data_IF_129765067713
#
_entry.id   IF_129765067713
#
_cell.length_a   1.000
_cell.length_b   1.000
_cell.length_c   1.000
_cell.angle_alpha   90.00
_cell.angle_beta   90.00
_cell.angle_gamma   90.00
#
_symmetry.space_group_name_H-M   'P 1'
#
loop_
_entity.id
_entity.type
_entity.pdbx_description
1 polymer ?
#
# COMPACT_ATOMS: atom_id res chain seq x y z
N UNK A 1 -1.88 6.49 16.18
CA UNK A 1 -2.18 7.32 14.91
C UNK A 1 -1.01 7.61 13.76
N UNK A 2 -1.64 7.31 12.31
CA UNK A 2 -0.54 7.92 11.33
C UNK A 2 -0.17 9.03 11.46
N UNK A 3 0.86 8.99 10.19
CA UNK A 3 1.74 10.59 10.05
C UNK A 3 0.47 11.48 9.67
N UNK A 4 -0.06 11.17 8.64
CA UNK A 4 -0.90 11.68 7.84
C UNK A 4 -2.07 12.12 8.89
N UNK A 5 -2.55 11.29 10.05
CA UNK A 5 -3.78 11.16 10.49
C UNK A 5 -3.30 12.73 11.80
N UNK A 6 -2.42 12.57 12.19
CA UNK A 6 -1.80 14.15 13.24
C UNK A 6 -1.29 15.10 12.42
N UNK A 7 -0.80 14.80 11.01
CA UNK A 7 -0.86 16.25 10.33
C UNK A 7 -2.30 16.94 10.14
N UNK A 8 -2.84 15.77 9.68
CA UNK A 8 -4.53 16.47 9.26
C UNK A 8 -5.19 17.19 10.65
N UNK A 9 -4.97 16.30 11.33
CA UNK A 9 -5.90 16.84 12.98
C UNK A 9 -5.21 18.25 13.37
N UNK A 10 -4.27 18.09 13.48
CA UNK A 10 -3.17 19.96 13.92
C UNK A 10 -3.23 20.68 12.52
N UNK A 11 -3.67 20.35 11.55
CA UNK A 11 -4.06 21.18 10.26
C UNK A 11 -5.53 22.03 10.65
N UNK A 12 -6.50 21.15 11.09
CA UNK A 12 -7.53 21.42 11.07
C UNK A 12 -7.95 22.01 12.36
N UNK A 13 -7.28 21.99 13.30
CA UNK A 13 -6.68 22.56 14.68
C UNK A 13 -6.80 23.69 14.75
N UNK A 14 -5.49 24.01 13.66
CA UNK A 14 -5.18 25.30 13.38
C UNK A 14 -6.05 26.43 12.61
N UNK A 15 -7.39 26.14 11.73
CA UNK A 15 -8.53 26.45 11.73
C UNK A 15 -9.45 26.32 12.87
N UNK A 16 -9.31 26.18 13.76
CA UNK A 16 -10.34 26.52 14.79
C UNK A 16 -11.56 25.35 14.31
N UNK A 17 -11.13 24.37 13.64
CA UNK A 17 -12.21 22.96 13.79
C UNK A 17 -12.49 22.51 14.73
N UNK A 18 -13.80 22.68 15.29
CA UNK A 18 -14.21 21.43 16.64
C UNK A 18 -13.11 20.13 16.51
N UNK A 19 -12.63 19.46 17.76
CA UNK A 19 -11.99 18.84 18.24
C UNK A 19 -12.67 17.38 17.60
N UNK A 20 -13.96 16.98 17.75
CA UNK A 20 -14.77 15.57 17.13
C UNK A 20 -14.77 15.79 15.90
N UNK A 21 -14.51 17.03 15.27
CA UNK A 21 -15.04 17.03 13.58
C UNK A 21 -12.93 16.53 13.12
N UNK A 22 -12.67 17.51 13.70
CA UNK A 22 -11.17 16.98 12.84
C UNK A 22 -10.27 15.65 12.95
N UNK A 23 -11.10 15.07 14.61
CA UNK A 23 -10.61 14.04 14.75
C UNK A 23 -11.57 12.52 13.87
N UNK A 24 -12.60 13.20 13.77
CA UNK A 24 -13.20 12.37 12.59
C UNK A 24 -12.90 12.59 11.19
N UNK A 25 -12.64 13.44 10.70
CA UNK A 25 -11.89 13.23 9.50
C UNK A 25 -10.74 13.14 8.90
N UNK A 26 -9.50 13.31 10.19
CA UNK A 26 -8.26 12.60 10.22
C UNK A 26 -8.68 10.92 10.26
N UNK A 27 -9.54 10.50 10.50
CA UNK A 27 -9.82 8.54 11.13
C UNK A 27 -10.04 8.51 9.76
N UNK A 28 -11.28 8.63 9.15
CA UNK A 28 -11.82 8.95 7.37
C UNK A 28 -10.73 8.98 6.21
N UNK A 29 -9.38 9.49 6.82
CA UNK A 29 -8.20 10.11 5.85
C UNK A 29 -7.61 8.52 5.80
N UNK A 30 -6.93 8.30 7.20
CA UNK A 30 -6.72 7.14 7.55
C UNK A 30 -7.00 5.75 7.22
N UNK A 31 -8.09 5.52 6.66
CA UNK A 31 -8.30 4.29 6.28
C UNK A 31 -8.26 3.96 5.15
N UNK A 32 -7.62 4.83 4.02
CA UNK A 32 -7.40 4.75 3.05
C UNK A 32 -5.85 4.22 2.90
N UNK A 33 -4.73 4.43 4.05
CA UNK A 33 -3.83 3.93 3.78
C UNK A 33 -3.66 2.49 4.31
N UNK A 34 -4.71 2.00 5.07
CA UNK A 34 -4.90 0.29 5.38
C UNK A 34 -4.98 -0.51 4.01
N UNK A 35 -6.03 0.07 3.03
CA UNK A 35 -6.35 -0.54 1.48
C UNK A 35 -5.29 -0.39 0.81
N UNK A 36 -4.26 0.73 0.42
CA UNK A 36 -3.43 0.62 0.17
C UNK A 36 -1.86 0.09 0.74
N UNK A 37 -1.87 -0.44 1.92
CA UNK A 37 -1.13 -1.35 2.76
C UNK A 37 -1.66 -2.51 1.71
N UNK A 38 -2.71 -2.93 2.06
CA UNK A 38 -3.25 -4.52 1.92
C UNK A 38 -2.64 -4.84 0.16
N UNK A 39 -3.14 -3.62 -0.91
CA UNK A 39 -3.21 -4.14 -2.00
C UNK A 39 -1.32 -3.68 -2.51
N UNK A 40 -0.85 -3.33 -1.89
CA UNK A 40 0.93 -3.25 -1.79
C UNK A 40 1.17 -5.02 -1.59
N UNK A 41 0.86 -5.41 -0.40
CA UNK A 41 1.35 -6.69 0.03
C UNK A 41 0.53 -7.71 -1.21
N UNK A 42 -0.63 -7.56 -1.69
CA UNK A 42 -1.00 -8.53 -2.35
C UNK A 42 -0.16 -8.38 -4.21
N UNK A 43 0.19 -7.12 -4.06
CA UNK A 43 1.10 -6.77 -5.56
C UNK A 43 2.19 -7.03 -5.59
N UNK A 44 2.69 -7.22 -4.26
CA UNK A 44 4.30 -7.99 -3.99
C UNK A 44 4.23 -9.67 -4.70
N UNK A 45 3.15 -10.37 -3.45
CA UNK A 45 2.65 -11.59 -4.20
C UNK A 45 2.87 -12.13 -5.63
N UNK A 46 1.64 -11.14 -6.39
CA UNK A 46 1.49 -11.24 -7.25
C UNK A 46 3.40 -11.11 -8.41
N UNK A 47 3.91 -10.31 -8.34
CA UNK A 47 4.84 -10.00 -8.56
C UNK A 47 6.34 -11.14 -8.37
N UNK A 48 6.26 -11.56 -7.36
CA UNK A 48 6.70 -13.10 -7.08
C UNK A 48 6.36 -14.35 -7.75
N UNK A 49 4.77 -14.19 -7.85
CA UNK A 49 4.47 -15.49 -8.97
C UNK A 49 5.30 -15.25 -10.25
N UNK A 50 4.94 -13.96 -10.78
CA UNK A 50 4.83 -13.86 -12.06
C UNK A 50 6.58 -13.75 -12.57
N UNK A 51 7.42 -13.60 -11.36
CA UNK A 51 9.19 -13.75 -11.26
C UNK A 51 9.32 -15.42 -11.55
N UNK A 52 8.63 -16.08 -11.00
CA UNK A 52 8.56 -17.46 -10.83
C UNK A 52 8.62 -18.39 -12.25
N UNK A 53 7.25 -17.86 -12.66
CA UNK A 53 7.05 -18.28 -13.68
C UNK A 53 8.12 -17.81 -14.75
N UNK A 54 8.09 -16.96 -15.03
CA UNK A 54 9.34 -16.31 -16.01
C UNK A 54 10.40 -17.38 -15.98
N UNK A 55 10.82 -17.25 -14.42
CA UNK A 55 12.45 -17.87 -14.40
C UNK A 55 12.10 -19.87 -14.44
N UNK A 56 11.00 -19.89 -14.38
CA UNK A 56 10.73 -21.41 -14.76
C UNK A 56 10.60 -21.09 -16.51
N UNK A 57 10.06 -20.73 -17.19
CA UNK A 57 9.95 -20.91 -18.63
C UNK A 57 11.61 -20.38 -19.46
N UNK A 58 12.24 -19.46 -18.72
CA UNK A 58 13.71 -19.23 -19.16
C UNK A 58 14.33 -21.24 -19.19
N UNK A 59 14.01 -21.72 -17.55
CA UNK A 59 14.72 -22.85 -16.74
C UNK A 59 14.45 -23.76 -18.23
N UNK A 60 13.29 -24.13 -18.82
CA UNK A 60 12.64 -25.03 -19.75
C UNK A 60 13.27 -24.21 -21.00
N UNK A 61 13.18 -23.13 -21.70
CA UNK A 61 13.41 -22.97 -22.54
C UNK A 61 15.45 -23.04 -22.85
N UNK A 62 15.97 -22.89 -21.81
CA UNK A 62 17.37 -23.08 -21.38
C UNK A 62 18.00 -24.86 -21.34
N UNK A 63 17.00 -25.21 -21.06
CA UNK A 63 17.04 -27.02 -20.98
C UNK A 63 16.31 -27.83 -22.55
N UNK A 64 15.90 -26.80 -23.48
CA UNK A 64 15.58 -27.40 -24.43
C UNK A 64 16.23 -27.02 -26.04
N UNK A 65 17.02 -25.82 -25.62
CA UNK A 65 17.80 -25.40 -26.82
C UNK A 65 19.39 -24.83 -26.62
N UNK A 66 19.46 -24.97 -25.17
CA UNK A 66 20.98 -24.90 -25.01
C UNK A 66 21.64 -26.44 -24.01
N UNK A 67 20.95 -27.10 -24.12
CA UNK A 67 21.59 -28.68 -23.89
C UNK A 67 21.08 -29.32 -24.38
#
# INVERSE_FOLDING_TARGET
>A
MSNLQSEVFEAFRAIDIPEDKALKAATALSKRDDDVSTLKGELLVIKWMMGFVLAFQVAIAVKLFLH
#
